data_IF_829697313320
#
_entry.id   IF_829697313320
#
_cell.length_a   1.000
_cell.length_b   1.000
_cell.length_c   1.000
_cell.angle_alpha   90.00
_cell.angle_beta   90.00
_cell.angle_gamma   90.00
#
_symmetry.space_group_name_H-M   'P 1'
#
loop_
_entity.id
_entity.type
_entity.pdbx_description
1 polymer ?
#
# COMPACT_ATOMS: atom_id res chain seq x y z
N UNK A 1 9.64 -24.10 -10.03
CA UNK A 1 9.53 -23.71 -11.37
C UNK A 1 9.48 -25.19 -12.09
N UNK A 2 8.45 -25.30 -12.51
CA UNK A 2 8.32 -27.03 -13.03
C UNK A 2 8.11 -27.86 -12.11
N UNK A 3 8.75 -28.97 -12.25
CA UNK A 3 8.79 -30.14 -11.39
C UNK A 3 9.63 -30.03 -10.39
N UNK A 4 10.46 -28.84 -10.05
CA UNK A 4 11.48 -28.42 -9.13
C UNK A 4 10.93 -27.24 -8.18
N UNK A 5 11.24 -28.18 -6.93
CA UNK A 5 11.02 -26.67 -5.67
C UNK A 5 12.53 -26.34 -5.10
N UNK A 6 12.19 -24.72 -5.10
CA UNK A 6 12.84 -24.35 -4.79
C UNK A 6 12.57 -23.64 -2.82
N UNK A 7 13.95 -23.86 -2.52
CA UNK A 7 13.17 -23.09 -0.93
C UNK A 7 13.63 -21.78 -1.23
N UNK A 8 12.95 -20.20 -0.54
CA UNK A 8 13.35 -19.14 -1.11
C UNK A 8 13.58 -18.86 0.15
N UNK A 9 14.43 -17.71 0.40
CA UNK A 9 15.14 -17.20 1.64
C UNK A 9 13.98 -16.77 2.49
N UNK A 10 14.59 -16.41 3.70
CA UNK A 10 13.55 -15.67 4.71
C UNK A 10 12.97 -14.02 4.28
N UNK A 11 14.25 -13.57 4.19
CA UNK A 11 14.18 -12.43 3.76
C UNK A 11 13.37 -12.27 1.67
N UNK A 12 12.71 -12.34 1.75
CA UNK A 12 12.01 -12.43 -0.10
C UNK A 12 10.27 -11.64 0.22
N UNK A 13 10.77 -11.01 -0.99
CA UNK A 13 9.67 -9.76 -1.19
C UNK A 13 9.51 -9.87 -3.02
N UNK A 14 8.40 -9.32 -3.41
CA UNK A 14 7.73 -9.43 -4.29
C UNK A 14 6.92 -8.50 -4.75
N UNK A 15 7.78 -7.69 -5.78
CA UNK A 15 7.41 -6.49 -6.00
C UNK A 15 7.09 -7.01 -7.87
N UNK A 16 5.65 -5.31 -8.06
CA UNK A 16 5.79 -5.88 -9.70
C UNK A 16 5.25 -4.64 -9.52
N UNK A 17 5.65 -4.07 -11.04
CA UNK A 17 5.73 -2.78 -11.67
C UNK A 17 4.32 -2.52 -12.60
N UNK A 18 3.06 -1.70 -12.56
CA UNK A 18 2.27 -1.36 -13.81
C UNK A 18 2.68 -0.23 -14.61
N UNK A 19 3.00 -0.04 -16.09
CA UNK A 19 3.01 0.81 -16.72
C UNK A 19 1.77 1.71 -17.70
N UNK A 20 0.55 2.49 -17.34
CA UNK A 20 -0.24 2.21 -17.62
C UNK A 20 -0.19 2.86 -18.85
N UNK A 21 0.78 3.80 -19.53
CA UNK A 21 1.42 3.87 -21.22
C UNK A 21 1.58 2.23 -21.80
N UNK A 22 2.05 1.36 -21.37
CA UNK A 22 2.19 0.62 -21.90
C UNK A 22 1.42 -0.78 -21.97
N UNK A 23 0.06 -0.62 -21.65
CA UNK A 23 -0.93 -1.66 -21.98
C UNK A 23 -1.10 -2.19 -23.42
N UNK A 24 -0.14 -1.61 -24.23
CA UNK A 24 -0.76 -2.82 -25.71
C UNK A 24 0.04 -4.18 -25.45
N UNK A 25 -0.70 -5.23 -25.39
CA UNK A 25 -0.03 -6.60 -25.79
C UNK A 25 0.28 -7.14 -23.95
N UNK A 26 -0.25 -6.29 -23.16
CA UNK A 26 0.07 -7.19 -21.63
C UNK A 26 -1.81 -7.11 -21.15
N UNK A 27 -2.30 -7.95 -19.97
CA UNK A 27 -3.35 -8.07 -19.83
C UNK A 27 -2.93 -8.04 -18.12
N UNK A 28 -4.11 -7.10 -17.41
CA UNK A 28 -4.39 -6.81 -16.09
C UNK A 28 -4.21 -8.31 -15.59
N UNK A 29 -3.38 -7.91 -14.37
CA UNK A 29 -3.51 -9.52 -13.16
C UNK A 29 -4.87 -9.48 -12.69
N UNK A 30 -5.59 -10.64 -12.45
CA UNK A 30 -6.55 -10.69 -11.91
C UNK A 30 -7.01 -10.58 -10.64
N UNK A 31 -7.73 -10.22 -10.26
CA UNK A 31 -8.25 -9.17 -9.16
C UNK A 31 -7.68 -10.24 -7.62
N UNK A 32 -7.98 -11.48 -7.64
CA UNK A 32 -8.09 -12.49 -6.77
C UNK A 32 -6.14 -12.29 -7.06
N UNK A 33 -5.19 -12.27 -7.85
CA UNK A 33 -4.04 -11.84 -7.56
C UNK A 33 -3.43 -10.90 -6.94
N UNK A 34 -4.02 -9.12 -7.42
CA UNK A 34 -3.80 -8.40 -6.66
C UNK A 34 -3.98 -8.36 -5.80
N UNK A 35 -5.16 -8.76 -4.80
CA UNK A 35 -5.48 -8.67 -3.24
C UNK A 35 -4.17 -9.57 -2.43
N UNK A 36 -3.42 -10.30 -2.81
CA UNK A 36 -2.43 -11.22 -2.84
C UNK A 36 -0.91 -9.83 -2.28
N UNK A 37 -0.94 -9.09 -2.78
CA UNK A 37 -0.11 -7.72 -2.66
C UNK A 37 -0.27 -7.19 -1.49
N UNK A 38 0.40 -6.78 -0.75
CA UNK A 38 0.39 -5.91 0.69
C UNK A 38 -0.09 -4.52 -0.04
N UNK A 39 0.57 -3.96 -0.67
CA UNK A 39 0.25 -2.49 -0.67
C UNK A 39 0.75 -2.45 -2.54
N UNK A 40 -0.47 -1.22 -2.99
CA UNK A 40 -0.19 -0.77 -4.55
C UNK A 40 -0.11 0.86 -4.42
N UNK A 41 1.33 0.99 -4.30
CA UNK A 41 1.25 2.47 -4.16
C UNK A 41 1.44 2.96 -6.09
N UNK A 42 0.85 4.04 -5.82
CA UNK A 42 0.98 5.02 -7.35
C UNK A 42 2.39 5.77 -7.38
N UNK A 43 2.89 6.31 -8.89
CA UNK A 43 3.96 6.47 -8.80
C UNK A 43 3.09 8.16 -9.53
N UNK A 44 3.93 9.03 -9.50
CA UNK A 44 3.06 10.23 -9.81
C UNK A 44 4.41 10.58 -10.48
N UNK A 45 4.09 11.33 -11.95
CA UNK A 45 5.28 12.35 -11.95
C UNK A 45 5.98 13.36 -10.81
N UNK A 46 7.51 13.10 -10.94
CA UNK A 46 8.24 14.48 -10.23
C UNK A 46 7.55 15.55 -10.19
N UNK A 47 7.93 16.42 -9.26
CA UNK A 47 7.74 17.64 -8.94
C UNK A 47 8.54 18.98 -9.97
N UNK A 48 9.00 19.39 -10.12
CA UNK A 48 10.16 20.03 -10.69
C UNK A 48 11.64 20.33 -10.03
N UNK A 49 10.99 20.77 -8.60
CA UNK A 49 12.46 20.31 -7.37
C UNK A 49 13.29 18.96 -7.76
N UNK A 50 12.21 17.65 -7.77
CA UNK A 50 12.40 16.73 -8.19
C UNK A 50 13.51 16.26 -9.16
N UNK A 51 12.61 16.61 -10.44
CA UNK A 51 13.08 16.50 -11.69
C UNK A 51 14.53 16.96 -11.85
N UNK A 52 14.91 18.22 -11.27
CA UNK A 52 16.52 18.52 -11.24
C UNK A 52 16.93 18.03 -10.55
N UNK A 53 16.92 17.16 -9.20
CA UNK A 53 17.11 16.17 -7.80
C UNK A 53 17.70 15.17 -9.02
N UNK A 54 16.94 14.39 -10.22
CA UNK A 54 16.98 12.99 -10.73
C UNK A 54 17.95 13.69 -11.70
N UNK A 55 17.96 14.67 -12.43
CA UNK A 55 18.95 15.30 -13.46
C UNK A 55 20.53 15.28 -12.95
N UNK A 56 21.16 15.77 -11.99
CA UNK A 56 22.09 15.81 -10.88
C UNK A 56 22.34 14.57 -10.73
N UNK A 57 21.59 13.85 -9.80
CA UNK A 57 22.06 12.45 -9.38
C UNK A 57 21.87 11.68 -10.86
N UNK A 58 21.77 11.39 -12.07
CA UNK A 58 22.26 10.64 -12.97
C UNK A 58 23.79 11.10 -13.50
N UNK A 59 23.90 12.38 -13.14
CA UNK A 59 24.87 13.25 -13.91
C UNK A 59 26.09 12.28 -13.39
N UNK A 60 25.75 12.71 -12.16
CA UNK A 60 26.91 12.22 -10.96
C UNK A 60 27.31 10.65 -11.09
N UNK A 61 26.08 9.65 -11.08
CA UNK A 61 26.71 8.47 -11.50
C UNK A 61 27.00 8.23 -12.67
N UNK A 62 26.78 9.10 -13.62
CA UNK A 62 27.84 8.76 -15.19
C UNK A 62 29.02 9.33 -14.80
N UNK A 63 29.56 9.75 -14.16
CA UNK A 63 30.83 10.27 -13.51
C UNK A 63 30.97 9.18 -12.86
N UNK A 64 30.43 9.01 -11.64
CA UNK A 64 31.61 7.71 -11.15
C UNK A 64 31.58 6.24 -11.45
N UNK A 65 30.61 6.00 -12.52
CA UNK A 65 30.56 5.24 -13.41
C UNK A 65 31.89 5.27 -14.41
N UNK A 66 32.12 6.73 -15.03
CA UNK A 66 33.55 6.94 -15.67
C UNK A 66 34.63 6.19 -14.87
N UNK A 67 34.83 6.54 -13.14
CA UNK A 67 35.51 6.44 -12.74
C UNK A 67 36.04 4.88 -12.05
N UNK A 68 35.07 3.81 -12.22
CA UNK A 68 35.16 2.63 -11.81
C UNK A 68 34.27 3.00 -10.22
N UNK A 69 34.02 3.96 -9.70
CA UNK A 69 33.51 4.07 -8.36
C UNK A 69 32.14 3.60 -8.19
N UNK A 70 31.85 2.56 -7.48
CA UNK A 70 30.67 1.39 -7.01
C UNK A 70 30.50 2.01 -5.78
N UNK A 71 29.32 3.18 -5.41
CA UNK A 71 28.67 3.48 -4.16
C UNK A 71 27.83 2.61 -3.72
N UNK A 72 27.95 0.96 -4.12
CA UNK A 72 27.05 0.23 -3.12
C UNK A 72 27.27 0.29 -1.50
N UNK A 73 26.24 1.19 -0.86
CA UNK A 73 26.71 0.88 0.78
C UNK A 73 25.43 -0.30 1.31
N UNK A 74 25.83 -1.30 1.67
CA UNK A 74 24.53 -1.59 2.35
C UNK A 74 24.19 -1.21 3.75
N UNK A 75 23.30 -0.35 3.64
CA UNK A 75 22.58 0.21 4.65
C UNK A 75 21.92 -0.35 5.53
N UNK A 76 21.72 -2.18 5.78
CA UNK A 76 20.67 -2.80 6.26
C UNK A 76 21.20 -3.79 6.34
N UNK A 77 21.38 -4.82 7.20
CA UNK A 77 21.64 -5.84 7.50
C UNK A 77 20.44 -7.10 7.38
N UNK A 78 19.98 -8.55 7.11
CA UNK A 78 18.84 -8.86 7.36
C UNK A 78 18.21 -8.86 8.75
N UNK A 79 19.64 -9.14 10.00
CA UNK A 79 19.51 -9.57 11.03
C UNK A 79 19.04 -7.85 11.57
N UNK A 80 19.29 -6.69 11.36
CA UNK A 80 18.23 -5.46 11.24
C UNK A 80 16.94 -5.50 10.97
N UNK A 81 16.76 -6.09 10.00
CA UNK A 81 15.41 -5.84 9.38
C UNK A 81 14.10 -7.09 10.07
N UNK A 82 14.79 -8.36 10.20
CA UNK A 82 14.03 -9.12 11.20
C UNK A 82 13.66 -8.75 12.80
N UNK A 83 15.29 -7.79 13.34
CA UNK A 83 14.65 -7.02 14.41
C UNK A 83 13.23 -6.05 14.44
N UNK A 84 13.69 -5.29 13.33
CA UNK A 84 12.68 -4.08 13.06
C UNK A 84 11.48 -4.82 12.88
N UNK A 85 11.29 -6.04 12.13
CA UNK A 85 10.18 -6.80 12.12
C UNK A 85 9.22 -7.29 13.60
N UNK A 86 9.86 -7.50 14.37
CA UNK A 86 9.37 -8.08 15.15
C UNK A 86 9.03 -7.16 16.49
N UNK A 87 9.87 -6.01 16.31
CA UNK A 87 9.43 -4.37 16.91
C UNK A 87 8.01 -3.90 16.31
N UNK A 88 7.73 -4.00 15.13
CA UNK A 88 6.52 -3.50 14.40
C UNK A 88 5.52 -4.46 15.06
N UNK A 89 5.49 -5.65 15.15
CA UNK A 89 4.69 -6.69 15.47
C UNK A 89 4.29 -6.39 16.91
N UNK A 90 4.83 -5.90 17.77
CA UNK A 90 4.72 -5.68 18.96
C UNK A 90 4.69 -4.32 19.39
N UNK A 91 4.05 -3.31 17.96
CA UNK A 91 3.60 -2.51 18.50
C UNK A 91 2.17 -2.11 19.09
N UNK A 92 1.78 -1.48 20.38
CA UNK A 92 0.55 -1.16 20.82
C UNK A 92 -0.59 -0.67 19.57
N UNK A 93 -1.79 -1.47 19.69
CA UNK A 93 -2.69 -0.73 19.38
C UNK A 93 -3.84 -0.74 20.22
N UNK A 94 -4.69 0.13 21.07
CA UNK A 94 -5.31 0.25 21.85
C UNK A 94 -6.63 -0.41 20.79
N UNK A 95 -7.83 -1.01 21.22
CA UNK A 95 -8.74 -1.37 21.11
C UNK A 95 -9.89 -0.54 20.38
N UNK A 96 -10.01 0.59 20.65
CA UNK A 96 -10.86 1.58 19.76
C UNK A 96 -10.28 1.84 18.53
N UNK A 97 -9.20 1.53 18.15
CA UNK A 97 -7.55 2.01 17.49
C UNK A 97 -8.15 0.48 16.76
N UNK A 98 -8.17 -0.41 16.68
CA UNK A 98 -8.14 -1.41 16.33
C UNK A 98 -9.63 -1.76 15.92
N UNK A 99 -10.51 -0.99 16.77
CA UNK A 99 -11.80 -1.24 16.54
C UNK A 99 -12.09 -0.06 14.65
N UNK A 100 -11.66 0.97 14.75
CA UNK A 100 -11.89 1.87 13.85
C UNK A 100 -10.95 0.90 12.59
N UNK A 101 -10.06 0.40 12.63
CA UNK A 101 -9.39 0.20 11.65
C UNK A 101 -10.78 -0.82 10.81
N UNK A 102 -11.21 -1.76 11.80
CA UNK A 102 -12.36 -3.21 11.94
C UNK A 102 -13.69 -2.25 10.87
N UNK A 103 -13.40 -1.06 11.24
CA UNK A 103 -14.89 -0.59 10.60
C UNK A 103 -14.91 -0.09 9.66
N UNK A 104 -13.73 0.26 9.03
CA UNK A 104 -13.08 1.05 7.66
C UNK A 104 -13.36 -0.30 6.81
N UNK A 105 -12.71 -1.18 6.95
CA UNK A 105 -12.88 -2.49 6.46
C UNK A 105 -14.59 -3.31 6.24
N UNK A 106 -15.13 -3.08 7.31
CA UNK A 106 -16.77 -3.85 7.39
C UNK A 106 -17.55 -2.73 6.71
N UNK A 107 -17.53 -1.25 6.43
CA UNK A 107 -18.33 -0.11 5.86
C UNK A 107 -18.02 -0.20 4.43
N UNK A 108 -16.46 -0.99 3.93
CA UNK A 108 -16.21 -0.98 2.47
C UNK A 108 -16.54 -2.58 1.87
N UNK A 109 -17.50 -3.60 2.99
CA UNK A 109 -18.08 -4.17 2.35
C UNK A 109 -19.54 -4.26 2.29
N UNK A 110 -19.72 -3.47 3.42
CA UNK A 110 -21.43 -3.28 3.79
C UNK A 110 -21.49 -2.07 4.01
N UNK A 111 -22.05 -1.00 3.03
CA UNK A 111 -21.35 0.31 3.11
C UNK A 111 -22.68 0.86 3.39
N UNK A 112 -23.86 0.42 4.18
CA UNK A 112 -25.33 1.17 3.89
C UNK A 112 -25.41 1.85 5.35
N UNK A 113 -24.73 1.43 6.44
CA UNK A 113 -25.02 2.21 7.41
C UNK A 113 -24.16 3.81 7.27
N UNK A 114 -23.34 3.70 6.01
CA UNK A 114 -22.24 5.01 6.05
C UNK A 114 -23.06 5.92 4.67
N UNK A 115 -24.28 5.65 3.53
CA UNK A 115 -24.43 6.16 2.72
C UNK A 115 -25.23 5.71 1.75
N UNK A 116 -26.02 5.68 1.19
CA UNK A 116 -26.96 5.36 -0.81
C UNK A 116 -26.06 5.46 -1.48
N UNK A 117 -25.28 6.54 -1.45
CA UNK A 117 -24.10 6.63 -2.41
C UNK A 117 -23.08 5.54 -2.30
N UNK A 118 -22.31 5.56 -1.32
CA UNK A 118 -21.54 4.31 -1.12
C UNK A 118 -22.21 3.19 -1.53
N UNK A 119 -23.06 2.53 -0.89
CA UNK A 119 -24.07 1.01 -1.82
C UNK A 119 -23.66 1.15 -2.90
N UNK A 120 -24.16 2.38 -3.99
CA UNK A 120 -24.18 2.34 -5.09
C UNK A 120 -23.02 1.84 -5.70
N UNK A 121 -21.74 2.91 -5.45
CA UNK A 121 -20.62 2.95 -5.79
C UNK A 121 -19.37 1.89 -5.37
N UNK A 122 -20.02 1.35 -4.90
CA UNK A 122 -18.85 -0.25 -4.29
C UNK A 122 -19.70 -1.35 -4.84
N UNK A 123 -19.23 -2.05 -5.83
CA UNK A 123 -19.48 -3.63 -6.14
C UNK A 123 -18.72 -4.26 -5.27
N UNK A 124 -17.78 -4.34 -4.67
CA UNK A 124 -16.96 -5.58 -3.77
C UNK A 124 -16.14 -4.65 -3.05
N UNK A 125 -16.16 -5.00 -1.75
CA UNK A 125 -15.65 -4.67 -0.63
C UNK A 125 -13.77 -5.48 -0.30
N UNK A 126 -12.99 -4.80 0.64
CA UNK A 126 -11.49 -5.36 0.63
C UNK A 126 -12.03 -6.76 1.51
N UNK A 127 -11.22 -7.85 1.51
CA UNK A 127 -11.18 -9.23 1.76
C UNK A 127 -9.88 -9.00 2.67
N UNK A 128 -10.28 -10.46 4.16
CA UNK A 128 -9.77 -10.40 5.19
C UNK A 128 -8.29 -9.96 5.11
N UNK A 129 -7.69 -10.40 3.98
CA UNK A 129 -6.41 -9.53 3.69
C UNK A 129 -6.10 -8.38 3.54
N UNK A 130 -6.92 -7.68 3.49
CA UNK A 130 -7.18 -5.74 3.20
C UNK A 130 -6.65 -5.77 5.00
N UNK A 131 -7.25 -6.51 5.51
CA UNK A 131 -7.61 -6.38 7.22
C UNK A 131 -6.22 -6.73 7.97
N UNK A 132 -5.65 -7.38 7.12
CA UNK A 132 -4.15 -7.98 8.33
C UNK A 132 -3.18 -7.08 7.44
N UNK A 133 -3.13 -6.39 6.14
CA UNK A 133 -2.25 -5.50 4.93
C UNK A 133 -2.64 -4.20 5.78
N UNK A 134 -3.74 -3.62 6.19
CA UNK A 134 -3.51 -2.15 7.28
C UNK A 134 -3.21 -2.60 8.09
N UNK A 135 -3.68 -3.45 9.66
CA UNK A 135 -2.73 -3.42 10.49
C UNK A 135 -1.65 -3.65 10.33
N UNK A 136 -0.26 -4.56 9.47
CA UNK A 136 0.98 -4.48 9.09
C UNK A 136 1.15 -2.77 8.85
N UNK A 137 0.45 -2.30 8.22
CA UNK A 137 1.07 -1.39 7.59
C UNK A 137 1.05 -0.41 7.78
N UNK A 138 0.15 0.01 9.10
CA UNK A 138 -0.16 0.84 10.28
C UNK A 138 0.75 0.76 11.47
N UNK A 139 1.20 0.06 11.89
CA UNK A 139 1.72 -0.36 12.67
C UNK A 139 3.60 -0.10 12.14
N UNK A 140 3.82 -0.32 11.54
CA UNK A 140 5.35 -0.23 10.49
C UNK A 140 5.34 1.25 10.40
N UNK A 141 4.17 1.98 9.76
CA UNK A 141 4.17 3.67 10.03
C UNK A 141 4.27 4.16 11.05
N UNK A 142 3.68 3.57 12.21
CA UNK A 142 4.07 4.26 13.84
C UNK A 142 5.67 4.15 14.61
N UNK A 143 6.08 2.96 13.91
CA UNK A 143 7.11 2.79 14.35
C UNK A 143 8.13 3.44 13.31
N UNK A 144 7.91 3.67 12.14
CA UNK A 144 8.64 4.23 11.06
C UNK A 144 9.19 5.84 11.56
N UNK A 145 7.29 6.57 12.51
CA UNK A 145 7.56 7.84 12.82
C UNK A 145 8.25 7.78 14.52
N UNK A 146 8.85 6.81 14.99
CA UNK A 146 9.84 6.54 16.15
C UNK A 146 8.45 6.41 17.52
N UNK A 147 7.27 5.90 17.20
CA UNK A 147 6.11 5.79 18.46
C UNK A 147 6.33 4.38 18.76
N UNK A 148 5.94 3.77 19.60
CA UNK A 148 5.45 2.37 20.37
C UNK A 148 4.15 2.40 20.10
N UNK A 149 3.13 3.01 19.61
CA UNK A 149 1.57 2.92 19.36
C UNK A 149 1.29 3.53 18.17
N UNK A 150 0.39 2.70 17.22
CA UNK A 150 -0.49 2.95 16.28
C UNK A 150 -1.65 4.09 17.02
N UNK A 151 -1.88 5.32 16.33
CA UNK A 151 -2.42 6.31 16.17
C UNK A 151 -4.25 6.13 15.02
N UNK A 152 -4.76 6.25 15.11
CA UNK A 152 -5.71 6.81 13.94
C UNK A 152 -5.32 7.56 12.47
N UNK A 153 -4.70 7.78 12.26
CA UNK A 153 -4.07 8.83 11.52
C UNK A 153 -2.76 7.93 10.85
N UNK A 154 -2.03 7.01 11.87
CA UNK A 154 -1.43 5.93 10.77
C UNK A 154 -2.07 4.82 9.77
N UNK A 155 -3.19 4.67 10.36
CA UNK A 155 -4.66 4.12 9.40
C UNK A 155 -4.63 4.65 8.32
N UNK A 156 -5.16 5.63 8.47
CA UNK A 156 -5.35 6.76 7.67
C UNK A 156 -3.95 7.19 6.77
N UNK A 157 -3.03 7.30 7.00
CA UNK A 157 -1.68 7.12 6.16
C UNK A 157 -1.65 6.04 5.09
N UNK A 158 -2.24 5.26 5.44
CA UNK A 158 -1.55 3.80 4.20
C UNK A 158 -3.04 3.29 3.95
N UNK A 159 -3.91 3.59 4.28
CA UNK A 159 -5.42 2.34 3.84
C UNK A 159 -5.53 3.41 2.39
N UNK A 160 -5.07 4.13 1.39
CA UNK A 160 -5.64 3.94 0.59
C UNK A 160 -4.10 3.17 -0.35
N UNK A 161 -3.41 3.38 0.19
CA UNK A 161 -1.86 1.89 -0.85
C UNK A 161 -2.35 0.35 0.11
N UNK A 162 -3.20 0.34 0.72
CA UNK A 162 -3.56 -0.88 1.06
C UNK A 162 -4.62 -1.61 0.64
N UNK A 163 -5.56 -0.04 0.37
CA UNK A 163 -7.39 -1.18 -0.10
C UNK A 163 -8.01 -0.85 -1.60
N UNK A 164 -7.25 0.11 -1.93
CA UNK A 164 -7.40 0.70 -3.56
C UNK A 164 -7.38 0.06 -4.68
N UNK A 165 -6.53 -1.14 -4.19
CA UNK A 165 -6.67 -2.37 -5.25
C UNK A 165 -7.50 -3.66 -4.33
N UNK A 166 -8.17 -3.57 -3.55
CA UNK A 166 -8.99 -4.05 -3.10
C UNK A 166 -10.48 -4.06 -2.86
N UNK A 167 -10.89 -2.64 -3.43
CA UNK A 167 -12.45 -2.05 -3.15
C UNK A 167 -12.49 -2.10 -4.77
N UNK A 168 -13.31 -2.96 -5.58
CA UNK A 168 -13.99 -2.64 -7.04
C UNK A 168 -15.15 -1.85 -7.22
N UNK A 169 -15.22 -1.07 -7.49
CA UNK A 169 -16.09 0.07 -8.36
C UNK A 169 -17.39 -0.68 -8.75
N UNK A 170 -18.33 -0.17 -8.71
CA UNK A 170 -19.54 -0.21 -9.49
C UNK A 170 -19.36 -0.19 -10.84
N UNK A 171 -19.70 -0.62 -12.02
CA UNK A 171 -20.15 0.49 -13.08
C UNK A 171 -21.03 1.87 -12.99
N UNK A 172 -21.66 1.90 -12.06
CA UNK A 172 -22.22 3.62 -12.29
C UNK A 172 -21.23 4.47 -11.62
N UNK A 173 -20.60 3.81 -10.71
CA UNK A 173 -18.73 4.98 -10.16
C UNK A 173 -17.97 5.53 -11.13
N UNK A 174 -17.46 4.10 -11.98
CA UNK A 174 -16.83 4.19 -13.12
C UNK A 174 -17.71 5.25 -14.40
N UNK A 175 -18.47 5.42 -14.52
CA UNK A 175 -19.28 6.37 -15.50
C UNK A 175 -19.60 7.39 -14.73
N UNK A 176 -20.13 7.61 -13.51
CA UNK A 176 -19.34 9.18 -12.58
C UNK A 176 -18.00 9.52 -12.29
N UNK A 177 -16.79 8.71 -13.57
CA UNK A 177 -15.39 9.32 -12.81
C UNK A 177 -14.98 8.84 -11.73
N UNK A 178 -15.55 8.20 -10.86
CA UNK A 178 -15.17 7.70 -9.74
C UNK A 178 -13.51 7.16 -9.56
N UNK A 179 -12.73 7.21 -8.38
CA UNK A 179 -11.99 6.31 -8.31
C UNK A 179 -11.86 5.29 -7.16
N UNK A 180 -11.29 4.39 -7.20
CA UNK A 180 -11.47 3.66 -5.45
C UNK A 180 -10.48 4.74 -4.79
N UNK A 181 -9.42 5.46 -4.69
CA UNK A 181 -9.03 6.49 -3.34
C UNK A 181 -10.28 7.37 -3.15
N UNK A 182 -11.53 7.70 -4.20
CA UNK A 182 -12.40 8.43 -3.69
C UNK A 182 -13.38 7.83 -2.69
N UNK A 183 -13.75 6.44 -2.93
CA UNK A 183 -14.72 5.56 -2.03
C UNK A 183 -13.87 5.66 -1.12
N UNK A 184 -12.41 5.21 -1.18
CA UNK A 184 -11.57 5.16 0.51
C UNK A 184 -11.48 7.08 1.17
N UNK A 185 -11.25 8.03 0.97
CA UNK A 185 -11.53 9.20 1.24
C UNK A 185 -13.15 9.34 2.07
N UNK A 186 -14.13 8.72 0.99
CA UNK A 186 -15.19 8.92 2.01
C UNK A 186 -15.38 7.78 3.09
N UNK A 187 -14.82 6.69 2.64
CA UNK A 187 -15.64 5.77 3.80
C UNK A 187 -14.26 6.51 5.30
N UNK A 188 -13.05 6.65 5.15
CA UNK A 188 -12.63 7.32 5.79
C UNK A 188 -13.40 8.73 6.72
N UNK A 189 -13.65 9.66 5.96
CA UNK A 189 -14.59 10.66 6.44
C UNK A 189 -15.57 10.09 7.19
N UNK A 190 -16.39 9.19 6.87
CA UNK A 190 -17.83 8.48 7.39
C UNK A 190 -17.77 7.93 8.53
N UNK A 191 -16.80 6.96 8.58
CA UNK A 191 -16.19 6.00 9.71
C UNK A 191 -15.86 6.89 10.56
N UNK A 192 -16.66 6.94 11.93
CA UNK A 192 -16.15 7.48 13.42
C UNK A 192 -15.01 7.36 13.58
N UNK A 193 -13.77 7.94 14.04
CA UNK A 193 -12.73 7.49 14.99
C UNK A 193 -13.23 7.25 16.55
N UNK A 194 -13.46 6.31 17.00
CA UNK A 194 -13.81 5.48 18.46
C UNK A 194 -12.94 6.09 19.26
#
# INVERSE_FOLDING_TARGET
>A
VGQVTYTLPRLFLVMATQNPIEQEGTYPLPEAQLDRFLMHVRVGYPQASAEKQILDLTRQQARDAARNETHAAVLLTQEQIFSAQQEVLSMHMAPAVEEYLIQILLASRDPSPYGDDLVRWVSYGASPRGTIALDRCARAQAWLKGRDYVSPEDIQAVVHDTLRHRILLSFEAEAEGLSSDDIIRELIRRVPVA
#
